data_IF_938740979220
#
_entry.id   IF_938740979220
#
_cell.length_a   1.000
_cell.length_b   1.000
_cell.length_c   1.000
_cell.angle_alpha   90.00
_cell.angle_beta   90.00
_cell.angle_gamma   90.00
#
_symmetry.space_group_name_H-M   'P 1'
#
loop_
_entity.id
_entity.type
_entity.pdbx_description
1 polymer ?
#
# COMPACT_ATOMS: atom_id res chain seq x y z
N UNK A 1 11.54 -8.57 -6.40
CA UNK A 1 11.46 -7.39 -8.16
C UNK A 1 11.82 -6.22 -7.48
N UNK A 2 12.70 -5.72 -8.47
CA UNK A 2 13.16 -4.20 -8.47
C UNK A 2 12.26 -3.32 -9.30
N UNK A 3 11.74 -2.31 -8.22
CA UNK A 3 10.89 -0.66 -9.16
C UNK A 3 11.81 -0.34 -9.14
N UNK A 4 12.03 1.10 -10.16
CA UNK A 4 12.87 2.11 -10.39
C UNK A 4 12.25 3.18 -10.95
N UNK A 5 12.11 4.55 -10.08
CA UNK A 5 11.30 5.47 -10.24
C UNK A 5 12.05 6.36 -10.95
N UNK A 6 11.05 7.12 -12.25
CA UNK A 6 11.57 7.53 -13.31
C UNK A 6 10.97 9.21 -12.93
N UNK A 7 12.82 10.30 -12.10
CA UNK A 7 12.72 11.02 -11.82
C UNK A 7 12.49 11.96 -13.60
N UNK A 8 12.01 13.07 -13.85
CA UNK A 8 12.01 14.43 -14.47
C UNK A 8 13.52 14.99 -14.43
N UNK A 9 14.09 14.89 -12.94
CA UNK A 9 14.92 16.01 -12.77
C UNK A 9 16.32 15.03 -12.22
N UNK A 10 17.55 14.84 -12.97
CA UNK A 10 18.76 13.89 -12.51
C UNK A 10 19.40 14.26 -11.28
N UNK A 11 18.56 14.38 -9.95
CA UNK A 11 19.55 13.97 -9.16
C UNK A 11 18.73 13.63 -7.80
N UNK A 12 17.97 12.78 -7.74
CA UNK A 12 18.05 11.35 -7.22
C UNK A 12 17.02 10.54 -8.17
N UNK A 13 17.61 9.23 -7.73
CA UNK A 13 17.17 7.91 -8.33
C UNK A 13 16.29 7.16 -6.77
N UNK A 14 14.53 7.47 -7.13
CA UNK A 14 14.16 6.25 -6.11
C UNK A 14 14.11 5.04 -6.81
N UNK A 15 14.13 4.01 -5.77
CA UNK A 15 14.09 2.46 -5.87
C UNK A 15 13.35 1.76 -4.76
N UNK A 16 12.73 0.81 -5.31
CA UNK A 16 12.22 0.22 -4.06
C UNK A 16 12.66 -1.34 -4.18
N UNK A 17 12.60 -2.33 -3.83
CA UNK A 17 12.39 -3.96 -3.96
C UNK A 17 11.07 -4.87 -3.30
N UNK A 18 10.93 -5.49 -4.04
CA UNK A 18 9.76 -5.98 -3.65
C UNK A 18 10.15 -7.65 -3.03
N UNK A 19 9.53 -8.32 -2.52
CA UNK A 19 9.82 -9.75 -2.24
C UNK A 19 8.35 -9.95 -1.56
N UNK A 20 7.85 -11.69 -2.21
CA UNK A 20 6.94 -12.07 -1.44
C UNK A 20 7.47 -13.19 -1.09
N UNK A 21 6.76 -13.27 0.22
CA UNK A 21 7.32 -14.44 1.05
C UNK A 21 5.86 -15.40 1.53
N UNK A 22 5.75 -16.43 1.10
CA UNK A 22 4.36 -17.84 1.69
C UNK A 22 5.20 -17.34 3.18
N UNK A 23 3.64 -17.14 4.03
CA UNK A 23 4.32 -17.46 5.64
C UNK A 23 3.23 -18.41 6.27
N UNK A 24 2.19 -18.95 5.29
CA UNK A 24 1.37 -19.99 5.53
C UNK A 24 0.55 -20.24 4.41
N UNK A 25 0.03 -21.81 4.28
CA UNK A 25 -1.02 -21.97 3.25
C UNK A 25 -2.00 -20.73 2.76
N UNK A 26 -2.05 -20.14 1.75
CA UNK A 26 -2.87 -19.03 1.34
C UNK A 26 -2.55 -17.58 1.79
N UNK A 27 -1.42 -17.46 2.61
CA UNK A 27 -1.51 -16.34 3.70
C UNK A 27 0.53 -16.74 2.87
N UNK A 28 0.84 -14.81 2.36
CA UNK A 28 1.39 -14.10 1.45
C UNK A 28 2.26 -12.71 2.33
N UNK A 29 3.28 -12.70 2.82
CA UNK A 29 3.62 -11.19 2.83
C UNK A 29 4.37 -11.07 2.23
N UNK A 30 4.34 -9.62 1.75
CA UNK A 30 4.79 -8.71 0.90
C UNK A 30 5.83 -7.60 1.44
N UNK A 31 7.25 -7.98 1.40
CA UNK A 31 8.01 -7.13 2.21
C UNK A 31 8.58 -6.19 1.39
N UNK A 32 8.58 -5.10 1.09
CA UNK A 32 8.68 -3.52 0.65
C UNK A 32 9.99 -3.18 0.90
N UNK A 33 11.13 -2.51 0.61
CA UNK A 33 12.19 -2.09 1.02
C UNK A 33 12.48 -1.02 0.19
N UNK A 34 12.96 0.07 0.68
CA UNK A 34 13.63 1.46 -0.02
C UNK A 34 15.01 0.79 -0.17
N UNK A 35 15.26 0.87 -1.12
CA UNK A 35 16.46 0.47 -2.33
C UNK A 35 17.34 1.94 -2.34
N UNK A 36 16.79 2.72 -2.87
CA UNK A 36 17.46 4.32 -3.32
C UNK A 36 16.56 5.55 -3.01
N UNK A 37 17.23 6.32 -2.78
CA UNK A 37 16.03 7.88 -2.17
C UNK A 37 15.56 8.11 -0.92
N UNK A 38 14.99 9.17 -0.47
CA UNK A 38 14.98 9.58 0.83
C UNK A 38 13.43 8.98 1.13
N UNK A 39 13.34 9.06 2.83
CA UNK A 39 12.20 8.29 3.91
C UNK A 39 11.09 9.17 3.17
N UNK A 40 11.14 10.24 3.18
CA UNK A 40 9.91 10.86 2.69
C UNK A 40 8.92 10.62 1.34
N UNK A 41 9.86 10.32 0.09
CA UNK A 41 9.96 9.72 -1.00
C UNK A 41 9.52 8.38 -1.34
N UNK A 42 10.18 7.50 0.18
CA UNK A 42 9.51 6.05 0.44
C UNK A 42 7.93 5.77 0.66
N UNK A 43 7.86 6.64 1.81
CA UNK A 43 6.27 6.99 3.19
C UNK A 43 5.25 7.51 1.56
N UNK A 44 5.84 8.27 0.77
CA UNK A 44 4.53 8.91 -0.20
C UNK A 44 4.38 7.47 -1.17
N UNK A 45 5.20 6.91 -1.77
CA UNK A 45 5.11 5.82 -2.38
C UNK A 45 4.40 4.69 -1.95
N UNK A 46 5.15 3.74 -0.59
CA UNK A 46 4.29 3.48 0.16
C UNK A 46 3.09 3.24 0.71
N UNK A 47 2.73 4.26 1.07
CA UNK A 47 0.86 4.56 1.07
C UNK A 47 0.08 4.91 -0.11
N UNK A 48 0.39 5.12 -0.87
CA UNK A 48 -0.27 5.27 -2.72
C UNK A 48 -0.03 4.08 -3.28
N UNK A 49 0.84 3.24 -2.89
CA UNK A 49 0.94 1.60 -3.56
C UNK A 49 0.04 0.99 -2.53
N UNK A 50 -0.44 1.13 -1.20
CA UNK A 50 -0.84 0.80 -0.41
C UNK A 50 -2.29 0.90 -0.83
N UNK A 51 -2.64 2.06 -0.87
CA UNK A 51 -4.05 2.36 -1.02
C UNK A 51 -4.72 1.61 -2.62
N UNK A 52 -3.98 1.38 -3.53
CA UNK A 52 -3.76 0.89 -4.90
C UNK A 52 -4.57 -0.76 -4.46
N UNK A 53 -3.89 -1.26 -3.46
CA UNK A 53 -3.92 -2.76 -3.24
C UNK A 53 -4.72 -3.08 -2.08
N UNK A 54 -5.48 -2.20 -1.72
CA UNK A 54 -6.79 -2.42 -0.71
C UNK A 54 -8.06 -3.41 -0.87
N UNK A 55 -7.96 -4.07 -1.71
CA UNK A 55 -8.54 -5.69 -1.87
C UNK A 55 -8.50 -6.24 -1.68
N UNK A 56 -6.65 -6.49 -1.57
CA UNK A 56 -5.91 -7.78 -1.34
C UNK A 56 -4.93 -8.06 -0.56
N UNK A 57 -4.92 -6.52 0.27
CA UNK A 57 -4.17 -6.58 1.59
C UNK A 57 -5.00 -7.03 3.06
N UNK A 58 -4.29 -8.30 3.12
CA UNK A 58 -5.21 -9.03 4.43
C UNK A 58 -5.74 -8.13 5.80
N UNK A 59 -6.95 -7.99 5.86
CA UNK A 59 -7.54 -7.21 6.76
C UNK A 59 -8.02 -8.37 7.91
N UNK A 60 -7.54 -7.83 9.26
CA UNK A 60 -7.90 -8.58 10.49
C UNK A 60 -9.46 -8.79 10.41
N UNK A 61 -10.45 -10.43 10.87
CA UNK A 61 -11.63 -10.21 10.78
C UNK A 61 -12.22 -9.04 12.00
N UNK A 62 -11.56 -8.42 12.77
CA UNK A 62 -12.17 -7.53 13.67
C UNK A 62 -11.88 -6.30 12.97
N UNK A 63 -11.29 -5.17 11.85
CA UNK A 63 -11.70 -4.62 11.58
C UNK A 63 -12.58 -4.30 10.72
N UNK A 64 -13.47 -5.44 9.79
CA UNK A 64 -14.30 -5.52 9.16
C UNK A 64 -15.92 -4.64 9.77
N UNK A 65 -15.50 -4.32 11.21
CA UNK A 65 -16.73 -3.98 11.43
C UNK A 65 -17.52 -2.48 11.37
N UNK A 66 -16.66 -1.72 10.59
CA UNK A 66 -16.70 -0.08 10.12
C UNK A 66 -17.04 0.41 8.92
N UNK A 67 -17.13 -0.66 7.98
CA UNK A 67 -17.41 -0.40 6.64
C UNK A 67 -18.69 -0.46 6.30
N UNK A 68 -19.80 -0.66 7.15
CA UNK A 68 -21.55 -0.48 6.48
C UNK A 68 -22.45 0.41 7.20
N UNK A 69 -21.51 1.69 7.39
CA UNK A 69 -22.50 2.55 7.58
C UNK A 69 -22.07 4.08 6.94
N UNK A 70 -22.31 4.46 6.16
CA UNK A 70 -22.45 5.84 5.10
C UNK A 70 -23.15 5.21 4.00
N UNK A 71 -24.34 5.39 4.14
CA UNK A 71 -25.38 6.03 2.99
C UNK A 71 -27.05 5.21 3.26
N UNK A 72 -27.66 6.28 4.08
CA UNK A 72 -28.80 6.50 4.36
C UNK A 72 -29.39 7.12 5.45
N UNK A 73 -29.67 8.55 5.63
CA UNK A 73 -30.85 9.02 5.56
C UNK A 73 -30.63 10.78 5.06
N UNK A 74 -31.35 10.76 4.29
CA UNK A 74 -32.25 12.11 4.66
C UNK A 74 -33.55 12.03 3.88
N UNK A 75 -34.82 11.79 4.72
CA UNK A 75 -36.20 11.75 4.36
C UNK A 75 -36.77 12.92 5.62
N UNK A 76 -37.71 13.68 5.07
CA UNK A 76 -38.28 14.50 5.44
C UNK A 76 -37.97 15.87 6.56
N UNK A 77 -38.17 16.41 5.56
CA UNK A 77 -39.24 17.60 6.38
C UNK A 77 -40.42 18.22 5.13
#
# INVERSE_FOLDING_TARGET
>A
MRIEGISAKKTSHFSVILEVFEVAPTFFMVDIQKAAGDASEYLKFYKNFSSNLEDIIWKSPHETSKLKTSKNRSKRH
#
